data_IF_787720326041
#
_entry.id   IF_787720326041
#
_cell.length_a   1.000
_cell.length_b   1.000
_cell.length_c   1.000
_cell.angle_alpha   90.00
_cell.angle_beta   90.00
_cell.angle_gamma   90.00
#
_symmetry.space_group_name_H-M   'P 1'
#
loop_
_entity.id
_entity.type
_entity.pdbx_description
1 polymer ?
#
# COMPACT_ATOMS: atom_id res chain seq x y z
N UNK A 1 4.22 12.34 9.30
CA UNK A 1 2.87 11.63 9.45
C UNK A 1 2.43 12.27 8.39
N UNK A 2 1.23 11.22 7.50
CA UNK A 2 0.09 11.46 6.83
C UNK A 2 -1.23 11.11 7.02
N UNK A 3 -2.32 12.03 7.17
CA UNK A 3 -3.77 11.80 7.86
C UNK A 3 -4.37 10.81 6.67
N UNK A 4 -5.04 9.94 7.11
CA UNK A 4 -5.87 9.17 6.68
C UNK A 4 -7.56 9.68 6.57
N UNK A 5 -8.25 9.37 5.06
CA UNK A 5 -9.63 9.68 5.27
C UNK A 5 -10.33 8.78 5.68
N UNK A 6 -11.63 9.48 6.75
CA UNK A 6 -12.61 8.90 6.99
C UNK A 6 -12.43 8.33 8.63
N UNK A 7 -13.19 8.64 9.74
CA UNK A 7 -13.26 8.23 10.76
C UNK A 7 -14.29 8.24 11.59
N UNK A 8 -13.97 7.40 12.60
CA UNK A 8 -15.76 6.72 13.16
C UNK A 8 -15.53 7.60 14.67
N UNK A 9 -17.01 7.63 15.32
CA UNK A 9 -17.09 7.88 16.57
C UNK A 9 -17.53 7.07 17.56
N UNK A 10 -16.88 6.91 18.59
CA UNK A 10 -17.14 5.70 19.64
C UNK A 10 -17.98 6.24 20.81
N UNK A 11 -18.31 5.18 21.68
CA UNK A 11 -19.91 5.34 22.44
C UNK A 11 -19.22 6.52 23.51
N UNK A 12 -17.95 6.76 23.86
CA UNK A 12 -17.67 7.66 24.43
C UNK A 12 -17.60 9.28 23.73
N UNK A 13 -17.77 9.60 23.14
CA UNK A 13 -17.80 10.89 22.32
C UNK A 13 -16.34 11.71 21.51
N UNK A 14 -15.61 10.39 21.74
CA UNK A 14 -14.09 10.62 20.38
C UNK A 14 -14.61 10.40 19.35
N UNK A 15 -13.84 10.78 18.40
CA UNK A 15 -13.56 10.19 17.32
C UNK A 15 -12.14 9.67 16.71
N UNK A 16 -12.20 8.93 15.89
CA UNK A 16 -10.92 7.98 15.64
C UNK A 16 -10.98 7.54 13.92
N UNK A 17 -9.91 7.43 13.36
CA UNK A 17 -9.76 6.79 11.87
C UNK A 17 -9.34 5.47 12.58
N UNK A 18 -10.14 4.04 12.04
CA UNK A 18 -9.74 2.72 11.65
C UNK A 18 -8.44 2.38 10.83
N UNK A 19 -7.98 1.69 11.99
CA UNK A 19 -6.52 0.99 10.65
C UNK A 19 -7.19 0.07 9.84
N UNK A 20 -6.37 0.44 8.71
CA UNK A 20 -7.14 -0.53 7.23
C UNK A 20 -6.06 -1.47 7.55
N UNK A 21 -4.85 -1.38 7.84
CA UNK A 21 -4.09 -2.46 7.22
C UNK A 21 -3.08 -2.41 8.20
N UNK A 22 -1.98 -3.62 8.33
CA UNK A 22 -0.60 -3.49 8.96
C UNK A 22 -0.08 -2.49 8.47
N UNK A 23 0.25 -2.34 7.28
CA UNK A 23 1.42 -1.83 6.52
C UNK A 23 0.81 -1.09 5.24
N UNK A 24 1.33 -0.10 4.73
CA UNK A 24 0.48 0.63 3.29
C UNK A 24 1.39 0.71 2.41
N UNK A 25 1.63 0.42 1.05
CA UNK A 25 1.95 0.76 0.05
C UNK A 25 2.25 2.04 -0.29
N UNK A 26 2.54 3.20 -0.56
CA UNK A 26 2.31 4.47 -1.13
C UNK A 26 3.24 4.94 -2.32
N UNK A 27 4.17 4.20 -2.73
CA UNK A 27 5.34 4.32 -4.10
C UNK A 27 5.14 3.27 -4.41
N UNK A 28 6.27 3.45 -5.68
CA UNK A 28 6.57 2.23 -6.51
C UNK A 28 7.60 2.54 -7.11
N UNK A 29 8.65 1.81 -6.83
CA UNK A 29 10.48 1.64 -8.08
C UNK A 29 10.06 0.81 -8.97
N UNK A 30 10.42 0.71 -10.23
CA UNK A 30 10.35 -0.44 -11.26
C UNK A 30 11.88 -0.89 -11.38
N UNK A 31 12.25 -1.69 -11.74
CA UNK A 31 13.53 -2.63 -11.95
C UNK A 31 13.81 -1.67 -12.61
N UNK A 32 13.29 -1.58 -14.03
CA UNK A 32 14.00 -1.59 -15.48
C UNK A 32 12.64 -0.56 -15.91
N UNK A 33 12.71 1.19 -16.00
CA UNK A 33 11.56 1.70 -16.50
C UNK A 33 11.20 1.37 -18.15
N UNK A 34 12.28 0.12 -18.97
CA UNK A 34 11.94 0.55 -20.18
C UNK A 34 11.67 -1.28 -20.14
N UNK A 35 11.48 -1.97 -19.40
CA UNK A 35 11.16 -3.35 -19.33
C UNK A 35 9.22 -2.74 -19.37
N UNK A 36 8.84 -3.86 -20.18
CA UNK A 36 7.52 -3.33 -20.58
C UNK A 36 6.67 -4.29 -19.48
N UNK A 37 7.45 -5.12 -19.04
CA UNK A 37 6.13 -5.93 -17.53
C UNK A 37 6.52 -4.96 -16.22
N UNK A 38 7.37 -3.65 -16.53
CA UNK A 38 6.98 -3.06 -14.98
C UNK A 38 6.87 -3.78 -13.97
N UNK A 39 8.60 -4.81 -13.39
CA UNK A 39 8.59 -5.30 -12.55
C UNK A 39 8.88 -4.06 -11.58
N UNK A 40 8.37 -4.62 -10.26
CA UNK A 40 8.64 -3.64 -9.34
C UNK A 40 9.56 -4.40 -8.17
N UNK A 41 10.80 -3.07 -8.12
CA UNK A 41 12.10 -3.74 -7.02
C UNK A 41 12.00 -3.16 -5.77
N UNK A 42 11.67 -2.29 -5.24
CA UNK A 42 11.07 -1.79 -3.91
C UNK A 42 10.04 -0.70 -4.21
N UNK A 43 9.26 -0.53 -2.76
CA UNK A 43 7.95 0.61 -2.80
C UNK A 43 8.51 0.98 -1.23
N UNK A 44 7.66 2.30 -0.92
CA UNK A 44 7.62 2.82 -0.11
C UNK A 44 6.99 2.53 1.08
N UNK A 45 6.87 2.13 2.16
CA UNK A 45 6.06 1.64 2.92
C UNK A 45 5.73 2.30 4.50
N UNK A 46 4.32 2.74 4.51
CA UNK A 46 4.46 3.17 5.71
C UNK A 46 3.45 2.33 6.83
N UNK A 47 3.69 2.99 8.00
CA UNK A 47 3.10 1.86 9.24
C UNK A 47 1.20 2.30 8.94
N UNK A 48 0.38 1.81 9.22
CA UNK A 48 -1.13 2.09 9.77
C UNK A 48 -1.31 2.39 11.09
N UNK A 49 -1.24 3.32 11.87
CA UNK A 49 -1.62 3.29 13.20
C UNK A 49 -3.15 3.76 13.76
N UNK A 50 -3.27 4.00 12.88
CA UNK A 50 -5.26 3.66 12.98
C UNK A 50 -5.58 5.24 12.73
N UNK A 51 -5.06 6.32 12.86
CA UNK A 51 -5.30 7.77 12.65
C UNK A 51 -4.34 8.52 11.65
N UNK A 52 -3.37 7.80 11.14
CA UNK A 52 -2.31 8.48 10.44
C UNK A 52 -1.38 7.22 10.03
N UNK A 53 -0.62 6.75 8.90
CA UNK A 53 0.27 6.86 8.38
C UNK A 53 1.83 7.26 8.58
N UNK A 54 2.78 6.34 8.96
CA UNK A 54 3.98 7.40 9.53
C UNK A 54 5.44 5.74 9.32
N UNK A 55 5.93 6.13 9.81
CA UNK A 55 7.36 5.59 9.86
C UNK A 55 7.55 4.78 8.43
N UNK A 56 7.77 6.13 7.27
CA UNK A 56 7.79 5.68 5.69
C UNK A 56 9.20 4.92 5.71
N UNK A 57 9.53 4.04 5.34
CA UNK A 57 10.27 3.02 4.53
C UNK A 57 10.57 2.63 3.69
N UNK A 58 11.75 2.67 2.73
CA UNK A 58 11.82 1.50 1.57
C UNK A 58 12.14 0.60 1.68
N UNK A 59 10.87 -0.75 1.32
CA UNK A 59 11.63 -1.99 0.83
C UNK A 59 11.40 -2.73 -0.06
N UNK A 60 11.93 -3.62 -0.45
CA UNK A 60 12.02 -4.63 -1.45
C UNK A 60 11.30 -5.30 -1.49
N UNK A 61 11.08 -5.74 -2.87
CA UNK A 61 9.64 -6.25 -3.39
C UNK A 61 9.60 -7.83 -2.49
N UNK A 62 10.94 -8.60 -1.99
CA UNK A 62 11.43 -9.84 -1.55
C UNK A 62 10.60 -9.73 -0.16
N UNK A 63 10.99 -8.41 0.52
CA UNK A 63 10.76 -8.27 2.07
C UNK A 63 9.00 -8.32 2.19
N UNK A 64 8.61 -7.38 1.52
CA UNK A 64 7.07 -7.58 1.39
C UNK A 64 6.06 -8.72 1.15
N UNK A 65 7.10 -9.59 0.05
CA UNK A 65 6.38 -11.15 -0.03
C UNK A 65 6.46 -11.83 1.09
N UNK A 66 7.79 -11.60 1.81
CA UNK A 66 7.84 -12.66 3.14
C UNK A 66 7.01 -11.76 4.37
N UNK A 67 7.06 -10.71 4.29
CA UNK A 67 5.87 -10.43 5.21
C UNK A 67 4.77 -10.77 4.99
N UNK A 68 3.87 -10.67 3.60
CA UNK A 68 2.82 -11.30 3.85
C UNK A 68 2.57 -12.32 3.86
N UNK A 69 3.70 -13.66 3.55
CA UNK A 69 3.16 -15.04 4.19
C UNK A 69 3.74 -14.45 5.41
N UNK A 70 4.26 -14.23 6.35
CA UNK A 70 4.00 -14.16 7.72
C UNK A 70 2.72 -13.47 8.64
N UNK A 71 1.22 -13.20 7.35
CA UNK A 71 0.39 -12.80 8.09
C UNK A 71 0.18 -11.24 8.08
N UNK A 72 1.59 -10.68 7.94
CA UNK A 72 1.34 -9.36 7.25
C UNK A 72 0.49 -8.63 6.57
N UNK A 73 -0.71 -8.00 7.06
CA UNK A 73 -1.45 -7.59 5.97
C UNK A 73 -0.85 -5.94 5.18
N UNK A 74 -0.92 -5.96 3.62
CA UNK A 74 -0.89 -4.63 3.35
C UNK A 74 -2.23 -4.28 2.14
N UNK A 75 -1.80 -3.08 2.20
CA UNK A 75 -3.04 -2.41 1.37
C UNK A 75 -2.18 -0.98 0.63
N UNK A 76 -2.58 -0.92 -0.71
CA UNK A 76 -2.01 0.14 -1.12
C UNK A 76 -2.75 1.93 -0.75
N UNK A 77 -2.66 3.16 -0.58
CA UNK A 77 -2.90 4.20 -0.57
C UNK A 77 -2.17 5.22 -1.51
N UNK A 78 -3.06 5.89 -1.86
CA UNK A 78 -3.19 7.30 -2.94
C UNK A 78 -3.52 7.94 -2.46
N UNK A 79 -3.19 9.38 -2.98
CA UNK A 79 -3.51 10.87 -2.29
C UNK A 79 -4.42 11.30 -3.17
N UNK A 80 -5.50 12.15 -2.57
CA UNK A 80 -6.71 12.39 -3.39
C UNK A 80 -6.64 13.97 -3.49
N UNK A 81 -7.57 14.97 -3.97
CA UNK A 81 -7.31 15.87 -4.19
C UNK A 81 -6.74 16.81 -3.36
N UNK A 82 -7.06 16.41 -2.01
CA UNK A 82 -7.09 17.65 -0.63
C UNK A 82 -5.33 17.27 -0.16
N UNK A 83 -4.83 15.97 -0.78
CA UNK A 83 -3.46 15.63 -0.40
C UNK A 83 -3.64 14.56 0.65
N UNK A 84 -4.75 14.71 1.25
CA UNK A 84 -4.91 12.87 2.19
C UNK A 84 -4.81 11.59 1.57
N UNK A 85 -4.45 10.69 2.16
CA UNK A 85 -4.32 9.16 1.67
C UNK A 85 -6.06 8.73 1.52
N UNK A 86 -6.19 7.72 0.75
CA UNK A 86 -7.27 7.28 0.57
C UNK A 86 -6.83 6.01 0.25
N UNK A 87 -7.60 4.74 1.26
CA UNK A 87 -7.24 3.35 1.05
C UNK A 87 -7.45 2.83 -0.11
N UNK A 88 -6.53 2.09 -0.93
CA UNK A 88 -7.02 1.62 -2.12
C UNK A 88 -7.25 -0.13 -1.91
N UNK A 89 -6.33 -1.05 -2.12
CA UNK A 89 -6.73 -2.10 -2.45
C UNK A 89 -6.21 -2.97 -2.04
N UNK A 90 -5.54 -4.46 -1.23
CA UNK A 90 -4.84 -5.18 -0.85
C UNK A 90 -3.54 -6.31 -1.60
N UNK A 91 -3.04 -5.72 -0.86
CA UNK A 91 -1.84 -6.09 -1.81
C UNK A 91 -1.90 -7.79 -1.86
N UNK A 92 -1.42 -8.78 -2.91
CA UNK A 92 -1.44 -10.20 -2.80
C UNK A 92 -0.13 -10.62 -3.53
N UNK A 93 0.14 -11.68 -3.78
CA UNK A 93 1.70 -12.33 -4.24
C UNK A 93 0.97 -13.32 -5.45
N UNK A 94 1.93 -12.51 -6.65
CA UNK A 94 1.51 -13.63 -7.60
C UNK A 94 3.45 -14.22 -8.43
N UNK A 95 2.73 -15.52 -8.57
CA UNK A 95 3.92 -16.12 -8.34
C UNK A 95 3.50 -16.49 -9.97
N UNK A 96 4.44 -16.62 -10.76
CA UNK A 96 5.21 -16.58 -12.67
C UNK A 96 6.05 -17.04 -12.59
N UNK A 97 5.74 -18.70 -13.03
CA UNK A 97 7.06 -19.28 -13.43
C UNK A 97 8.38 -19.29 -11.70
N UNK A 98 7.30 -19.49 -10.70
CA UNK A 98 8.01 -19.65 -9.77
C UNK A 98 9.12 -18.47 -9.40
N UNK A 99 8.54 -17.21 -9.98
CA UNK A 99 9.19 -15.96 -8.99
C UNK A 99 8.43 -15.39 -8.31
N UNK A 100 8.30 -14.86 -7.10
CA UNK A 100 6.95 -14.01 -6.54
C UNK A 100 7.04 -12.32 -6.94
N UNK A 101 5.93 -11.82 -7.41
CA UNK A 101 5.70 -10.58 -7.57
C UNK A 101 4.54 -10.29 -6.74
N UNK A 102 4.31 -8.75 -6.40
CA UNK A 102 2.96 -8.26 -5.98
C UNK A 102 2.27 -8.13 -6.18
N UNK A 103 1.06 -7.71 -6.29
CA UNK A 103 -0.05 -6.99 -6.98
C UNK A 103 -1.54 -7.04 -6.64
N UNK A 104 -1.86 -5.81 -6.75
CA UNK A 104 -3.35 -5.69 -5.92
C UNK A 104 -4.24 -6.71 -6.27
N UNK A 105 -5.67 -6.80 -5.63
CA UNK A 105 -6.53 -7.84 -6.03
C UNK A 105 -7.01 -6.96 -6.82
N UNK A 106 -7.85 -7.69 -7.45
CA UNK A 106 -8.52 -7.12 -9.02
C UNK A 106 -9.73 -5.95 -8.27
N UNK A 107 -9.80 -5.18 -9.07
CA UNK A 107 -11.01 -3.94 -8.96
C UNK A 107 -11.26 -3.44 -10.00
N UNK A 108 -12.53 -2.30 -10.31
CA UNK A 108 -12.82 -1.48 -11.17
C UNK A 108 -12.30 -0.43 -11.28
N UNK A 109 -11.42 -0.14 -10.37
CA UNK A 109 -10.77 1.32 -10.22
C UNK A 109 -9.25 1.19 -10.00
N UNK A 110 -8.73 1.90 -11.03
CA UNK A 110 -7.50 2.00 -11.46
C UNK A 110 -6.77 3.09 -10.67
N UNK A 111 -6.80 3.76 -10.01
CA UNK A 111 -6.24 4.84 -9.06
C UNK A 111 -5.93 4.26 -7.56
N UNK A 112 -6.28 3.24 -7.43
CA UNK A 112 -5.49 2.27 -6.25
C UNK A 112 -5.02 0.99 -6.55
N UNK A 113 -4.24 0.86 -7.84
CA UNK A 113 -3.84 -0.30 -8.36
C UNK A 113 -2.34 -0.07 -8.30
N UNK A 114 -0.96 -1.02 -7.60
CA UNK A 114 0.40 -0.66 -7.36
C UNK A 114 0.47 0.03 -8.96
N UNK A 115 0.32 0.04 -10.08
CA UNK A 115 0.67 0.82 -11.31
C UNK A 115 0.51 2.09 -11.58
N UNK A 116 -0.48 2.54 -10.64
CA UNK A 116 -0.85 4.13 -10.28
C UNK A 116 -0.72 4.73 -9.01
N UNK A 117 0.57 3.79 -8.43
CA UNK A 117 1.04 4.57 -7.68
C UNK A 117 2.25 5.84 -7.81
N UNK A 118 2.33 6.79 -6.91
CA UNK A 118 3.87 7.74 -7.41
C UNK A 118 5.19 6.46 -7.61
N UNK A 119 5.66 7.19 -8.48
CA UNK A 119 7.26 6.54 -8.81
C UNK A 119 7.90 7.13 -8.58
N UNK A 120 9.03 6.01 -7.65
CA UNK A 120 9.99 6.82 -7.12
C UNK A 120 11.48 6.43 -7.62
#
# INVERSE_FOLDING_TARGET
>A
MYVKRGFYFNILGGSFMEKWTDKVIVAVHYEDTNDPRRVIEKVKVEDDDGDSLKNKVVMLRKSVVADIENNISYVTAYKDDDGKYKEGKKVIIDIVNGVKYIKTEKNDKTEDNLDKLEEF
#
